data_IF_114242071866
#
_entry.id   IF_114242071866
#
_cell.length_a   1.000
_cell.length_b   1.000
_cell.length_c   1.000
_cell.angle_alpha   90.00
_cell.angle_beta   90.00
_cell.angle_gamma   90.00
#
_symmetry.space_group_name_H-M   'P 1'
#
loop_
_entity.id
_entity.type
_entity.pdbx_description
1 polymer ?
#
# COMPACT_ATOMS: atom_id res chain seq x y z
N UNK A 1 17.08 -15.14 -21.62
CA UNK A 1 17.49 -13.59 -21.72
C UNK A 1 18.21 -13.48 -20.27
N UNK A 2 19.60 -12.99 -20.43
CA UNK A 2 21.02 -12.89 -19.66
C UNK A 2 20.54 -11.68 -18.79
N UNK A 3 20.59 -11.78 -17.35
CA UNK A 3 20.21 -10.98 -16.34
C UNK A 3 21.77 -10.48 -16.21
N UNK A 4 21.68 -8.69 -16.57
CA UNK A 4 22.49 -8.16 -15.70
C UNK A 4 23.14 -7.70 -15.04
N UNK A 5 23.96 -8.40 -14.20
CA UNK A 5 25.00 -8.32 -12.76
C UNK A 5 23.61 -9.40 -11.90
N UNK A 6 23.82 -10.60 -12.31
CA UNK A 6 23.06 -11.31 -11.55
C UNK A 6 22.88 -11.64 -9.90
N UNK A 7 24.63 -10.94 -9.02
CA UNK A 7 24.51 -11.00 -7.49
C UNK A 7 23.97 -9.38 -6.85
N UNK A 8 24.21 -8.30 -7.65
CA UNK A 8 24.07 -7.14 -6.83
C UNK A 8 22.70 -6.84 -6.82
N UNK A 9 22.01 -5.97 -6.24
CA UNK A 9 20.72 -5.59 -6.26
C UNK A 9 19.39 -6.57 -6.51
N UNK A 10 19.50 -7.76 -6.08
CA UNK A 10 18.63 -8.92 -6.20
C UNK A 10 17.01 -8.56 -5.17
N UNK A 11 17.26 -8.04 -3.86
CA UNK A 11 16.20 -7.68 -3.10
C UNK A 11 15.50 -6.41 -3.37
N UNK A 12 16.31 -5.63 -3.95
CA UNK A 12 15.17 -4.27 -4.18
C UNK A 12 14.79 -4.57 -5.77
N UNK A 13 15.13 -5.11 -6.72
CA UNK A 13 14.71 -5.93 -8.10
C UNK A 13 13.07 -6.47 -7.83
N UNK A 14 13.33 -7.13 -6.68
CA UNK A 14 12.63 -8.26 -6.44
C UNK A 14 11.11 -7.22 -4.99
N UNK A 15 11.60 -6.71 -4.98
CA UNK A 15 10.82 -5.55 -3.56
C UNK A 15 10.19 -4.59 -5.07
N UNK A 16 11.00 -3.78 -5.70
CA UNK A 16 10.09 -2.94 -6.60
C UNK A 16 9.07 -3.25 -7.67
N UNK A 17 9.63 -5.06 -8.28
CA UNK A 17 8.85 -5.97 -8.88
C UNK A 17 7.59 -6.01 -8.30
N UNK A 18 7.38 -6.89 -6.61
CA UNK A 18 6.85 -6.97 -6.02
C UNK A 18 5.10 -5.79 -5.62
N UNK A 19 6.06 -5.00 -5.36
CA UNK A 19 5.11 -3.20 -5.25
C UNK A 19 4.48 -2.75 -6.41
N UNK A 20 5.39 -3.18 -7.67
CA UNK A 20 4.30 -2.48 -8.61
C UNK A 20 3.64 -3.52 -9.02
N UNK A 21 3.70 -4.94 -8.91
CA UNK A 21 2.81 -6.10 -9.20
C UNK A 21 1.17 -5.97 -7.94
N UNK A 22 1.31 -6.07 -6.61
CA UNK A 22 0.33 -5.32 -6.23
C UNK A 22 -0.65 -4.24 -6.49
N UNK A 23 0.20 -2.99 -6.76
CA UNK A 23 -0.13 -1.94 -7.34
C UNK A 23 -1.19 -2.07 -8.88
N UNK A 24 -0.49 -2.86 -9.62
CA UNK A 24 -1.40 -3.40 -10.64
C UNK A 24 -2.63 -4.09 -10.50
N UNK A 25 -2.29 -5.33 -9.34
CA UNK A 25 -3.35 -6.13 -9.07
C UNK A 25 -4.65 -5.09 -8.60
N UNK A 26 -4.47 -4.40 -7.67
CA UNK A 26 -5.19 -3.26 -6.94
C UNK A 26 -5.85 -2.68 -7.72
N UNK A 27 -5.50 -1.91 -9.04
CA UNK A 27 -5.66 -1.20 -10.07
C UNK A 27 -6.86 -2.03 -10.92
N UNK A 28 -6.52 -3.66 -11.29
CA UNK A 28 -7.31 -4.58 -12.20
C UNK A 28 -8.44 -4.97 -10.93
N UNK A 29 -8.38 -4.73 -10.01
CA UNK A 29 -9.44 -5.22 -9.35
C UNK A 29 -10.35 -4.13 -8.95
N UNK A 30 -10.05 -2.46 -9.18
CA UNK A 30 -11.04 -1.30 -9.31
C UNK A 30 -11.09 -1.67 -10.48
N UNK A 31 -10.22 -1.30 -11.51
CA UNK A 31 -10.87 -1.56 -13.34
C UNK A 31 -12.20 -2.58 -12.93
N UNK A 32 -12.38 -3.76 -12.67
CA UNK A 32 -13.17 -4.69 -12.92
C UNK A 32 -14.45 -4.01 -11.99
N UNK A 33 -13.94 -3.26 -11.13
CA UNK A 33 -15.53 -3.35 -9.91
C UNK A 33 -16.53 -1.83 -10.88
N UNK A 34 -15.01 -0.81 -11.32
CA UNK A 34 -15.56 -0.10 -12.33
C UNK A 34 -16.57 -0.45 -13.69
N UNK A 35 -15.66 -1.53 -14.00
CA UNK A 35 -15.84 -1.97 -15.61
C UNK A 35 -17.55 -2.28 -14.98
N UNK A 36 -17.94 -3.47 -14.48
CA UNK A 36 -19.04 -4.23 -13.94
C UNK A 36 -19.83 -2.99 -13.60
N UNK A 37 -19.78 -1.32 -13.12
CA UNK A 37 -20.96 -1.10 -12.64
C UNK A 37 -21.28 0.10 -13.80
N UNK A 38 -20.07 0.17 -14.83
CA UNK A 38 -20.51 1.95 -15.22
C UNK A 38 -21.41 1.09 -17.14
N UNK A 39 -20.34 -0.54 -17.26
CA UNK A 39 -20.53 -0.79 -18.53
C UNK A 39 -21.52 -2.14 -18.49
N UNK A 40 -22.92 -1.69 -18.32
CA UNK A 40 -24.21 -2.68 -18.42
C UNK A 40 -23.79 -4.30 -19.01
N UNK A 41 -23.21 -3.94 -20.46
CA UNK A 41 -23.12 -4.98 -21.12
C UNK A 41 -21.80 -6.10 -20.96
N UNK A 42 -21.15 -5.53 -19.63
CA UNK A 42 -19.53 -6.22 -19.68
C UNK A 42 -19.95 -6.91 -18.42
N UNK A 43 -21.18 -6.45 -17.63
CA UNK A 43 -21.62 -7.38 -16.23
C UNK A 43 -22.04 -8.65 -16.86
N UNK A 44 -22.36 -8.90 -17.79
CA UNK A 44 -23.56 -10.27 -18.19
C UNK A 44 -22.24 -11.76 -17.75
N UNK A 45 -23.28 -12.21 -17.17
CA UNK A 45 -22.30 -13.60 -17.08
C UNK A 45 -21.95 -14.21 -18.19
N UNK A 46 -20.98 -15.27 -18.52
CA UNK A 46 -20.51 -15.89 -18.87
C UNK A 46 -20.86 -17.25 -18.37
N UNK A 47 -21.30 -17.95 -18.52
CA UNK A 47 -21.56 -19.47 -18.71
C UNK A 47 -21.84 -20.04 -16.83
N UNK A 48 -22.56 -18.91 -16.53
CA UNK A 48 -22.85 -19.67 -15.16
C UNK A 48 -21.71 -19.89 -13.47
N UNK A 49 -20.38 -19.79 -14.19
CA UNK A 49 -19.25 -20.14 -13.23
C UNK A 49 -18.77 -19.10 -12.54
N UNK A 50 -19.04 -19.06 -10.81
CA UNK A 50 -18.46 -18.51 -10.02
C UNK A 50 -17.00 -18.66 -10.09
N UNK A 51 -16.00 -17.55 -9.60
CA UNK A 51 -14.97 -18.34 -9.17
C UNK A 51 -14.95 -18.29 -7.41
N UNK A 52 -14.39 -19.62 -7.50
CA UNK A 52 -14.98 -20.41 -6.14
C UNK A 52 -14.21 -20.03 -4.69
N UNK A 53 -12.79 -18.52 -4.73
CA UNK A 53 -12.37 -18.17 -4.22
C UNK A 53 -12.68 -16.50 -4.04
N UNK A 54 -13.70 -16.22 -5.15
CA UNK A 54 -13.74 -14.23 -4.70
C UNK A 54 -15.31 -13.93 -4.79
N UNK A 55 -16.09 -15.39 -5.18
CA UNK A 55 -17.34 -15.25 -5.68
C UNK A 55 -17.65 -13.98 -6.81
N UNK A 56 -17.18 -13.83 -7.70
CA UNK A 56 -17.51 -12.95 -8.39
C UNK A 56 -17.62 -13.89 -10.02
N UNK A 57 -18.72 -13.36 -10.43
CA UNK A 57 -19.32 -14.12 -11.86
C UNK A 57 -18.47 -13.91 -12.64
N UNK A 58 -17.99 -15.16 -13.77
CA UNK A 58 -17.28 -14.93 -14.89
C UNK A 58 -17.73 -14.01 -16.09
N UNK A 59 -17.02 -12.74 -15.76
CA UNK A 59 -17.88 -11.45 -16.70
C UNK A 59 -16.80 -11.11 -17.40
N UNK A 60 -17.34 -10.82 -18.87
CA UNK A 60 -16.38 -10.07 -19.70
C UNK A 60 -15.30 -8.83 -19.47
N UNK A 61 -15.90 -8.23 -18.04
CA UNK A 61 -15.02 -7.46 -17.22
C UNK A 61 -13.83 -7.90 -16.62
N UNK A 62 -14.42 -9.40 -16.50
CA UNK A 62 -13.03 -10.12 -15.50
C UNK A 62 -12.16 -10.57 -16.51
N UNK A 63 -12.41 -10.97 -17.64
CA UNK A 63 -11.51 -11.27 -18.63
C UNK A 63 -10.22 -9.99 -19.55
N UNK A 64 -10.94 -9.29 -19.43
CA UNK A 64 -10.81 -8.33 -19.88
C UNK A 64 -9.68 -7.52 -19.07
N UNK A 65 -10.18 -7.58 -17.75
CA UNK A 65 -8.75 -7.23 -16.55
C UNK A 65 -7.61 -8.26 -16.29
N UNK A 66 -8.16 -9.22 -16.25
CA UNK A 66 -7.11 -10.53 -16.58
C UNK A 66 -5.57 -10.34 -17.72
N UNK A 67 -6.25 -10.15 -18.77
CA UNK A 67 -5.73 -9.84 -19.88
C UNK A 67 -4.88 -8.63 -19.69
N UNK A 68 -5.39 -7.43 -18.87
CA UNK A 68 -4.53 -6.28 -18.61
C UNK A 68 -3.68 -6.39 -17.91
N UNK A 69 -4.32 -7.25 -16.56
CA UNK A 69 -2.67 -7.54 -15.64
C UNK A 69 -1.95 -8.60 -16.47
N UNK A 70 -1.97 -9.72 -17.24
CA UNK A 70 -0.75 -10.36 -17.83
C UNK A 70 0.01 -9.40 -18.84
N UNK A 71 -0.80 -8.36 -19.85
CA UNK A 71 0.14 -7.71 -20.41
C UNK A 71 1.18 -6.29 -19.04
N UNK A 72 0.19 -6.10 -18.06
CA UNK A 72 0.88 -5.03 -17.14
C UNK A 72 1.90 -6.14 -16.64
N UNK A 73 1.97 -7.26 -16.37
CA UNK A 73 3.18 -7.66 -15.99
C UNK A 73 4.25 -7.87 -16.90
N UNK A 74 3.65 -8.28 -17.98
CA UNK A 74 4.84 -8.57 -19.21
C UNK A 74 5.77 -7.01 -19.62
N UNK A 75 4.83 -6.16 -19.23
CA UNK A 75 5.37 -4.60 -19.48
C UNK A 75 6.60 -4.23 -18.30
N UNK A 76 5.87 -4.75 -16.87
CA UNK A 76 6.78 -4.56 -16.09
C UNK A 76 7.71 -5.04 -15.86
N UNK A 77 7.99 -6.46 -16.32
CA UNK A 77 9.27 -7.04 -16.34
C UNK A 77 10.14 -6.49 -17.55
N UNK A 78 9.52 -6.07 -18.50
CA UNK A 78 10.13 -5.35 -19.72
C UNK A 78 10.81 -3.84 -19.12
N UNK A 79 10.29 -3.44 -18.76
CA UNK A 79 10.66 -1.74 -18.06
C UNK A 79 11.65 -2.61 -16.50
N UNK A 80 11.23 -2.94 -15.92
CA UNK A 80 11.94 -3.40 -14.63
C UNK A 80 13.72 -3.83 -15.05
N UNK A 81 13.58 -4.52 -16.02
CA UNK A 81 14.77 -5.20 -16.63
C UNK A 81 15.81 -4.05 -18.25
N UNK A 82 14.97 -3.20 -17.74
CA UNK A 82 16.17 -2.23 -18.60
C UNK A 82 17.05 -1.60 -17.75
N UNK A 83 18.09 -1.73 -18.48
CA UNK A 83 19.53 -1.91 -18.13
C UNK A 83 19.58 -0.05 -16.84
N UNK A 84 19.11 0.67 -17.58
CA UNK A 84 18.94 2.45 -16.94
C UNK A 84 18.45 1.99 -15.52
N UNK A 85 17.42 1.29 -15.18
CA UNK A 85 16.32 1.00 -14.46
C UNK A 85 17.00 0.19 -13.22
N UNK A 86 17.56 -1.10 -13.45
CA UNK A 86 18.41 -1.94 -12.94
C UNK A 86 19.99 -1.12 -12.25
N UNK A 87 20.62 -0.21 -12.70
CA UNK A 87 21.56 0.74 -12.44
C UNK A 87 20.77 1.02 -11.16
N UNK A 88 19.70 2.04 -11.53
CA UNK A 88 19.61 2.99 -10.52
C UNK A 88 18.62 2.19 -9.44
N UNK A 89 18.12 0.65 -9.32
CA UNK A 89 17.86 0.31 -7.71
C UNK A 89 19.05 -0.01 -7.56
N UNK A 90 20.11 -0.41 -8.40
CA UNK A 90 21.51 -0.88 -7.57
C UNK A 90 22.37 -0.22 -6.46
N UNK A 91 22.46 1.43 -7.33
CA UNK A 91 22.63 2.68 -6.51
C UNK A 91 21.82 2.61 -5.14
N UNK A 92 20.49 2.87 -5.39
CA UNK A 92 19.92 3.23 -4.29
C UNK A 92 19.97 2.09 -3.25
N UNK A 93 20.53 1.19 -3.55
CA UNK A 93 20.68 -0.48 -2.62
C UNK A 93 21.97 0.31 -2.03
N UNK A 94 22.92 0.69 -2.60
CA UNK A 94 24.46 1.05 -2.22
C UNK A 94 24.64 2.12 -1.10
N UNK A 95 23.29 2.96 -1.42
CA UNK A 95 22.73 4.46 -0.71
C UNK A 95 22.52 3.93 0.60
N UNK A 96 21.58 3.14 0.27
CA UNK A 96 20.90 2.72 1.88
C UNK A 96 21.45 1.68 2.40
N UNK A 97 22.58 1.10 2.02
CA UNK A 97 23.68 0.28 2.88
C UNK A 97 24.52 1.47 3.77
N UNK A 98 24.06 2.80 3.53
CA UNK A 98 25.25 3.56 3.96
C UNK A 98 24.52 4.38 5.15
N UNK A 99 22.70 3.74 5.00
CA UNK A 99 22.13 4.60 6.14
C UNK A 99 22.19 3.33 7.33
N UNK A 100 22.66 4.35 8.61
CA UNK A 100 22.79 3.34 9.65
C UNK A 100 21.33 3.37 10.81
N UNK A 101 20.62 2.67 10.11
CA UNK A 101 19.00 2.26 10.70
C UNK A 101 19.24 2.19 12.28
N UNK A 102 18.40 2.90 13.23
CA UNK A 102 18.52 2.83 14.69
C UNK A 102 17.93 1.49 15.06
N UNK A 103 18.71 1.36 16.38
CA UNK A 103 18.55 0.17 17.14
C UNK A 103 16.93 0.55 17.60
N UNK A 104 16.53 -1.29 17.70
CA UNK A 104 15.28 -0.99 18.33
C UNK A 104 14.69 -0.55 19.46
N UNK A 105 15.95 -1.18 20.37
CA UNK A 105 15.72 -0.10 21.68
C UNK A 105 16.13 1.32 21.49
N UNK A 106 16.37 2.05 20.31
CA UNK A 106 16.69 3.69 20.18
C UNK A 106 15.35 4.31 19.54
N UNK A 107 14.91 3.42 19.11
CA UNK A 107 13.19 3.56 18.82
C UNK A 107 12.35 3.76 19.32
N UNK A 108 12.35 2.95 20.36
CA UNK A 108 11.72 2.69 21.78
C UNK A 108 11.87 3.83 22.86
N UNK A 109 12.70 4.03 22.99
CA UNK A 109 13.25 5.51 23.35
C UNK A 109 12.68 6.28 23.16
N UNK A 110 13.00 6.70 21.82
CA UNK A 110 12.84 7.84 20.96
C UNK A 110 11.32 8.20 20.92
N UNK A 111 10.52 6.74 20.64
CA UNK A 111 9.34 6.84 20.96
C UNK A 111 8.33 7.09 21.93
N UNK A 112 8.68 6.49 22.83
CA UNK A 112 8.11 6.74 24.21
C UNK A 112 8.30 8.20 25.31
N UNK A 113 9.20 9.06 24.28
CA UNK A 113 9.22 10.06 25.16
C UNK A 113 7.94 11.10 23.96
N UNK A 114 7.98 11.18 22.97
CA UNK A 114 6.41 11.44 22.36
C UNK A 114 5.44 10.72 22.92
N UNK A 115 5.10 9.65 22.75
CA UNK A 115 4.05 9.19 23.42
C UNK A 115 3.52 9.74 25.23
N UNK A 116 4.66 9.87 26.25
CA UNK A 116 4.59 10.91 27.57
C UNK A 116 4.22 12.11 27.14
N UNK A 117 4.76 12.67 26.50
CA UNK A 117 4.22 14.59 25.79
C UNK A 117 2.74 14.21 25.22
N UNK A 118 2.60 13.10 24.70
CA UNK A 118 1.11 13.33 24.32
C UNK A 118 0.24 12.70 25.28
N UNK A 119 1.01 12.36 26.39
CA UNK A 119 -0.10 11.93 27.16
C UNK A 119 -0.49 13.42 28.33
N UNK A 120 0.72 14.12 28.84
CA UNK A 120 0.64 14.53 29.50
C UNK A 120 -0.16 15.74 29.03
N UNK A 121 -0.37 15.84 27.43
CA UNK A 121 -1.41 17.42 26.81
C UNK A 121 -2.63 16.50 27.00
N UNK A 122 -2.96 14.99 26.92
CA UNK A 122 -4.56 15.06 27.10
C UNK A 122 -4.81 14.77 28.42
N UNK A 123 -4.22 14.52 29.72
CA UNK A 123 -4.30 14.86 31.02
C UNK A 123 -4.52 16.09 31.00
N UNK A 124 -3.90 17.47 30.70
CA UNK A 124 -3.96 18.37 30.78
C UNK A 124 -5.38 19.21 29.99
N UNK A 125 -5.55 19.07 29.26
CA UNK A 125 -6.86 19.20 28.22
C UNK A 125 -8.25 18.63 28.98
N UNK A 126 -8.48 16.92 29.47
CA UNK A 126 -9.00 16.64 29.77
C UNK A 126 -9.69 17.28 31.24
N UNK A 127 -8.42 17.42 32.30
CA UNK A 127 -8.51 18.59 33.44
C UNK A 127 -9.09 19.58 32.75
N UNK A 128 -8.56 20.38 32.20
CA UNK A 128 -8.96 21.77 31.44
C UNK A 128 -10.74 21.69 31.25
N UNK A 129 -11.32 20.96 30.40
CA UNK A 129 -12.37 20.30 29.82
C UNK A 129 -13.07 19.88 31.36
N UNK A 130 -12.29 19.41 32.17
CA UNK A 130 -13.71 18.49 32.88
C UNK A 130 -14.26 20.16 33.87
N UNK A 131 -13.11 20.61 34.75
CA UNK A 131 -13.23 21.78 35.26
C UNK A 131 -13.95 23.06 34.81
N UNK A 132 -13.78 23.67 33.26
CA UNK A 132 -14.66 24.40 32.81
C UNK A 132 -15.92 24.13 32.42
N UNK A 133 -15.94 22.66 32.55
CA UNK A 133 -17.72 22.07 32.38
C UNK A 133 -18.54 22.42 33.98
N UNK A 134 -17.43 21.87 34.65
CA UNK A 134 -18.02 21.63 36.20
C UNK A 134 -18.28 23.04 36.17
N UNK A 135 -17.29 24.08 36.20
CA UNK A 135 -18.01 25.64 36.68
C UNK A 135 -19.04 26.14 35.55
N UNK A 136 -19.55 25.36 34.53
CA UNK A 136 -20.58 26.16 33.69
C UNK A 136 -21.74 25.61 33.85
N UNK A 137 -21.36 24.14 34.24
CA UNK A 137 -23.04 23.38 34.68
C UNK A 137 -23.65 24.02 36.14
N UNK A 138 -22.62 24.68 37.36
CA UNK A 138 -22.57 25.17 38.61
C UNK A 138 -23.60 26.61 38.32
N UNK A 139 -22.91 27.35 37.35
CA UNK A 139 -23.37 28.65 36.39
C UNK A 139 -24.89 28.77 36.13
N UNK A 140 -25.08 27.39 34.91
CA UNK A 140 -26.28 27.54 34.50
C UNK A 140 -27.56 26.68 35.64
N UNK A 141 -26.97 26.02 36.42
CA UNK A 141 -28.07 25.31 37.22
C UNK A 141 -28.39 26.31 38.56
N UNK A 142 -27.62 27.47 38.72
CA UNK A 142 -27.86 28.14 39.62
C UNK A 142 -28.17 29.55 39.33
#
# INVERSE_FOLDING_TARGET
MKTYKEEQGRFVRLAAFWLCVLLLLYGCIALHTTLSTYIGGMADKLGGLSVPLVGWPVSWALIAAAVLFALGLFLLQMLLQKPKNADLLIETETELRKVTWPTMDDVVNSSIVVVLSVLFLLAFLFAADYVIGRVMTNLLLN
#
